data_IF_676711633301
#
_entry.id   IF_676711633301
#
_cell.length_a   1.000
_cell.length_b   1.000
_cell.length_c   1.000
_cell.angle_alpha   90.00
_cell.angle_beta   90.00
_cell.angle_gamma   90.00
#
_symmetry.space_group_name_H-M   'P 1'
#
loop_
_entity.id
_entity.type
_entity.pdbx_description
1 polymer ?
#
# COMPACT_ATOMS: atom_id res chain seq x y z
N UNK A 1 33.49 -68.11 -13.96
CA UNK A 1 32.37 -67.79 -12.90
C UNK A 1 32.35 -67.10 -12.70
N UNK A 2 31.62 -65.46 -13.34
CA UNK A 2 32.18 -63.98 -12.92
C UNK A 2 30.61 -63.69 -11.95
N UNK A 3 30.70 -63.89 -10.72
CA UNK A 3 29.85 -63.08 -10.32
C UNK A 3 29.63 -61.35 -10.47
N UNK A 4 28.59 -60.74 -11.19
CA UNK A 4 27.75 -60.02 -11.53
C UNK A 4 27.09 -59.10 -9.79
N UNK A 5 27.39 -58.31 -9.39
CA UNK A 5 27.24 -57.57 -8.38
C UNK A 5 26.33 -56.18 -8.93
N UNK A 6 25.34 -56.32 -8.60
CA UNK A 6 24.07 -55.69 -8.13
C UNK A 6 24.09 -54.26 -7.46
N UNK A 7 24.44 -53.17 -7.86
CA UNK A 7 24.62 -52.06 -7.43
C UNK A 7 22.79 -51.38 -7.34
N UNK A 8 22.48 -51.46 -6.06
CA UNK A 8 21.33 -50.91 -6.04
C UNK A 8 21.51 -49.57 -5.59
N UNK A 9 21.08 -48.64 -6.40
CA UNK A 9 21.15 -46.91 -5.93
C UNK A 9 19.54 -46.85 -5.64
N UNK A 10 19.98 -46.57 -4.16
CA UNK A 10 18.51 -46.01 -3.46
C UNK A 10 18.82 -44.56 -3.58
N UNK A 11 17.89 -43.80 -4.09
CA UNK A 11 17.46 -42.59 -4.30
C UNK A 11 16.35 -42.06 -3.38
N UNK A 12 16.83 -41.98 -2.69
CA UNK A 12 16.26 -40.75 -1.18
C UNK A 12 15.90 -39.66 -2.21
N UNK A 13 14.52 -39.79 -2.56
CA UNK A 13 13.30 -38.76 -2.56
C UNK A 13 13.80 -37.88 -1.28
N UNK A 14 14.60 -36.63 -1.33
CA UNK A 14 14.22 -35.83 -0.13
C UNK A 14 13.05 -34.94 -0.73
N UNK A 15 11.44 -35.02 -0.19
CA UNK A 15 10.62 -34.66 -0.62
C UNK A 15 10.50 -33.23 0.78
N UNK A 16 11.46 -32.02 -0.23
CA UNK A 16 10.92 -30.38 0.73
C UNK A 16 9.58 -30.05 1.22
N UNK A 17 8.73 -30.66 2.08
CA UNK A 17 7.80 -30.32 2.46
C UNK A 17 8.12 -28.68 2.23
N UNK A 18 7.16 -27.66 1.13
CA UNK A 18 7.00 -26.71 0.89
C UNK A 18 5.71 -26.23 2.03
N UNK A 19 6.12 -25.96 3.36
CA UNK A 19 4.70 -25.60 4.54
C UNK A 19 4.72 -24.14 3.99
N UNK A 20 3.37 -24.12 2.84
CA UNK A 20 2.32 -23.01 2.76
C UNK A 20 2.18 -22.71 4.30
N UNK A 21 2.83 -21.65 4.90
CA UNK A 21 2.14 -21.11 6.26
C UNK A 21 0.74 -20.91 5.58
N UNK A 22 -0.31 -21.59 5.86
CA UNK A 22 -1.56 -21.21 5.88
C UNK A 22 -1.95 -19.57 6.82
N UNK A 23 -1.68 -18.65 6.12
CA UNK A 23 -2.31 -17.49 7.25
C UNK A 23 -3.89 -17.77 7.37
N UNK A 24 -4.03 -18.29 8.99
CA UNK A 24 -5.46 -18.53 9.69
C UNK A 24 -6.51 -17.96 9.07
N UNK A 25 -7.32 -17.76 8.49
CA UNK A 25 -8.41 -17.03 8.55
C UNK A 25 -8.60 -16.23 9.69
N UNK A 26 -8.39 -15.91 10.69
CA UNK A 26 -8.10 -14.75 11.20
C UNK A 26 -7.01 -14.04 12.15
N UNK A 27 -5.81 -14.31 10.66
CA UNK A 27 -4.79 -13.16 10.72
C UNK A 27 -5.15 -12.14 9.92
N UNK A 28 -4.76 -11.11 11.17
CA UNK A 28 -4.55 -9.84 10.40
C UNK A 28 -3.95 -9.18 9.28
N UNK A 29 -4.27 -8.79 8.35
CA UNK A 29 -3.51 -8.15 7.05
C UNK A 29 -2.00 -7.86 7.69
N UNK A 30 -1.10 -7.87 6.91
CA UNK A 30 0.37 -7.61 7.45
C UNK A 30 0.47 -6.17 6.41
N UNK A 31 -0.42 -5.75 5.29
CA UNK A 31 -0.05 -4.30 4.85
C UNK A 31 -1.20 -3.93 4.18
N UNK A 32 -1.34 -2.72 4.66
CA UNK A 32 -3.12 -2.27 4.15
C UNK A 32 -2.39 -0.93 3.21
N UNK A 33 -2.81 -0.46 2.01
CA UNK A 33 -2.85 0.80 1.27
C UNK A 33 -4.03 1.28 1.37
N UNK A 34 -4.17 2.49 1.75
CA UNK A 34 -5.38 3.00 1.50
C UNK A 34 -5.26 4.61 0.38
N UNK A 35 -6.04 4.41 -0.51
CA UNK A 35 -6.30 5.26 -1.28
C UNK A 35 -7.85 6.59 -1.43
N UNK A 36 -7.20 7.65 -0.93
CA UNK A 36 -8.37 8.23 -0.48
C UNK A 36 -8.38 10.24 -1.35
N UNK A 37 -9.08 10.81 -0.96
CA UNK A 37 -8.59 12.27 -1.08
C UNK A 37 -9.29 13.26 0.45
N UNK A 38 -8.91 14.23 0.26
CA UNK A 38 -9.90 14.94 1.13
C UNK A 38 -11.24 15.47 1.78
N UNK A 39 -11.89 14.70 1.15
CA UNK A 39 -13.22 15.17 0.30
C UNK A 39 -13.39 13.60 0.89
N UNK A 40 -12.87 12.64 1.02
CA UNK A 40 -12.97 11.39 1.91
C UNK A 40 -12.58 10.45 2.72
N UNK A 41 -11.82 11.36 3.61
CA UNK A 41 -10.96 10.80 4.49
C UNK A 41 -11.01 9.78 5.32
N UNK A 42 -9.73 8.13 5.24
CA UNK A 42 -10.02 7.33 5.89
C UNK A 42 -10.09 7.72 7.03
N UNK A 43 -10.97 6.84 8.03
CA UNK A 43 -11.60 6.96 9.44
C UNK A 43 -10.47 6.15 10.08
N UNK A 44 -9.29 6.15 10.58
CA UNK A 44 -8.27 5.54 11.27
C UNK A 44 -8.59 5.38 12.44
N UNK A 45 -9.55 4.32 13.06
CA UNK A 45 -8.90 4.13 14.63
C UNK A 45 -7.61 3.88 14.92
N UNK A 46 -7.42 4.71 16.24
CA UNK A 46 -5.57 4.63 16.62
C UNK A 46 -4.65 3.39 16.25
N UNK A 47 -4.87 2.99 15.03
CA UNK A 47 -3.70 2.15 14.78
C UNK A 47 -2.05 3.11 14.54
N UNK A 48 -2.41 4.84 14.29
CA UNK A 48 -0.99 5.81 13.87
C UNK A 48 -0.31 5.45 15.15
N UNK A 49 -0.51 4.89 16.17
CA UNK A 49 0.43 4.64 17.50
C UNK A 49 0.95 3.40 17.46
N UNK A 50 0.73 2.60 16.82
CA UNK A 50 1.42 1.12 16.78
C UNK A 50 2.83 0.99 16.02
N UNK A 51 3.44 0.72 15.76
CA UNK A 51 4.77 0.39 15.52
C UNK A 51 4.60 -0.81 14.41
N UNK A 52 4.59 -1.05 13.36
CA UNK A 52 4.76 -2.68 12.22
C UNK A 52 4.87 -3.75 13.37
N UNK A 53 4.34 -4.63 13.73
CA UNK A 53 4.51 -5.98 14.16
C UNK A 53 3.38 -7.17 13.77
N UNK A 54 3.72 -8.29 14.13
CA UNK A 54 3.19 -9.45 13.95
C UNK A 54 1.48 -9.49 14.16
N UNK A 55 0.98 -8.24 14.67
CA UNK A 55 -0.43 -7.96 15.47
C UNK A 55 -0.64 -6.85 14.62
N UNK A 56 0.26 -6.47 14.11
CA UNK A 56 -0.42 -4.95 13.60
C UNK A 56 0.09 -4.70 12.39
N UNK A 57 -0.93 -4.56 11.25
CA UNK A 57 -0.93 -4.29 9.59
C UNK A 57 0.23 -3.40 9.49
N UNK A 58 0.87 -3.14 8.98
CA UNK A 58 1.76 -1.30 8.20
C UNK A 58 0.50 -0.78 7.54
N UNK A 59 0.04 0.27 8.32
CA UNK A 59 -1.03 1.52 6.91
C UNK A 59 -0.42 2.33 6.73
N UNK A 60 -0.23 2.17 5.31
CA UNK A 60 -0.10 3.46 4.54
C UNK A 60 -1.30 4.33 3.78
N UNK A 61 -1.79 5.21 4.30
CA UNK A 61 -2.57 6.45 3.70
C UNK A 61 -2.31 7.58 2.42
N UNK A 62 -2.59 6.94 1.55
CA UNK A 62 -2.14 8.31 -0.02
C UNK A 62 -3.31 9.10 -0.23
N UNK A 63 -3.09 10.48 -0.26
CA UNK A 63 -4.27 11.35 -0.99
C UNK A 63 -3.88 11.46 -1.82
N UNK A 64 -5.05 11.32 -2.84
CA UNK A 64 -4.75 12.08 -4.51
C UNK A 64 -4.91 13.32 -4.40
N UNK A 65 -5.10 14.78 -3.23
CA UNK A 65 -5.37 15.66 -3.19
C UNK A 65 -3.85 16.00 -2.95
N UNK A 66 -2.79 15.74 -3.36
CA UNK A 66 -1.03 15.47 -2.10
C UNK A 66 -0.14 16.48 -2.86
N UNK A 67 -1.06 16.58 -4.66
CA UNK A 67 -0.28 17.36 -6.00
C UNK A 67 -0.87 18.92 -5.93
N UNK A 68 -1.98 18.87 -5.95
CA UNK A 68 -3.08 19.99 -5.40
C UNK A 68 -2.39 21.00 -4.43
N UNK A 69 -2.43 19.73 -2.70
CA UNK A 69 -1.76 20.81 -1.72
C UNK A 69 -0.20 21.51 -2.04
N UNK A 70 0.50 20.99 -2.55
CA UNK A 70 2.02 21.00 -3.41
C UNK A 70 1.62 22.65 -3.92
N UNK A 71 0.79 22.28 -5.01
CA UNK A 71 0.38 23.76 -6.13
C UNK A 71 0.23 24.50 -5.25
N UNK A 72 -0.88 24.96 -4.13
CA UNK A 72 -1.66 25.54 -3.45
C UNK A 72 -0.62 26.32 -2.38
N UNK A 73 0.48 25.46 -1.27
CA UNK A 73 1.85 26.14 -1.36
C UNK A 73 2.14 26.96 -1.50
N UNK A 74 2.53 26.69 -3.03
CA UNK A 74 3.76 27.55 -3.39
C UNK A 74 2.80 28.68 -4.15
N UNK A 75 1.31 28.47 -4.43
CA UNK A 75 0.64 29.92 -4.78
C UNK A 75 0.82 30.32 -3.84
N UNK A 76 0.55 30.44 -2.96
CA UNK A 76 0.28 31.02 -1.79
C UNK A 76 0.97 32.48 -1.43
N UNK A 77 0.27 33.78 -1.84
CA UNK A 77 0.56 35.19 -1.65
C UNK A 77 1.30 35.45 -2.84
N UNK A 78 1.29 34.91 -4.05
CA UNK A 78 2.13 35.17 -5.17
C UNK A 78 1.17 36.53 -5.85
N UNK A 79 2.21 37.60 -5.73
CA UNK A 79 1.26 38.83 -6.68
C UNK A 79 0.91 38.81 -8.35
N UNK A 80 -0.03 39.11 -8.53
CA UNK A 80 -0.23 38.97 -9.81
C UNK A 80 0.36 39.95 -10.97
N UNK A 81 1.64 40.06 -10.97
CA UNK A 81 2.76 40.39 -11.62
C UNK A 81 3.46 38.81 -12.01
N UNK A 82 3.44 38.84 -13.48
CA UNK A 82 3.74 37.55 -13.30
C UNK A 82 5.99 37.65 -13.30
N UNK A 83 6.06 38.13 -13.51
CA UNK A 83 7.79 38.52 -13.04
C UNK A 83 7.98 38.32 -11.79
N UNK A 84 7.37 38.96 -10.71
CA UNK A 84 7.64 38.89 -8.96
C UNK A 84 6.78 37.18 -8.63
N UNK A 85 5.85 37.06 -9.20
CA UNK A 85 4.99 35.87 -8.79
C UNK A 85 6.47 34.45 -9.24
N UNK A 86 7.02 34.53 -10.21
CA UNK A 86 8.12 33.51 -10.66
C UNK A 86 9.00 33.90 -10.09
N UNK A 87 9.77 35.32 -9.54
CA UNK A 87 10.84 35.27 -8.31
C UNK A 87 10.32 34.75 -7.40
N UNK A 88 9.27 35.24 -6.51
CA UNK A 88 8.53 34.52 -5.44
C UNK A 88 8.54 33.05 -5.32
N UNK A 89 8.19 32.79 -6.32
CA UNK A 89 7.88 30.77 -6.57
C UNK A 89 9.81 29.93 -6.88
N UNK A 90 10.55 30.64 -7.40
CA UNK A 90 11.88 30.27 -7.51
C UNK A 90 12.62 30.40 -5.74
N UNK A 91 12.12 31.73 -5.32
CA UNK A 91 12.99 31.82 -3.52
C UNK A 91 11.90 30.33 -3.13
N UNK A 92 10.65 30.42 -2.87
CA UNK A 92 10.24 29.13 -2.12
C UNK A 92 10.55 27.94 -2.49
N UNK A 93 11.45 27.85 -3.58
CA UNK A 93 11.45 26.60 -3.95
C UNK A 93 13.09 26.12 -3.77
N UNK A 94 13.68 27.36 -3.56
CA UNK A 94 15.23 27.41 -2.71
C UNK A 94 15.21 27.37 -1.22
N UNK A 95 14.17 28.05 -0.79
CA UNK A 95 14.07 28.05 0.61
C UNK A 95 13.89 26.55 1.18
N UNK A 96 12.79 26.17 0.53
CA UNK A 96 12.35 24.72 0.38
C UNK A 96 13.35 23.41 0.68
N UNK A 97 13.99 23.89 -0.84
CA UNK A 97 15.39 23.08 -1.04
C UNK A 97 14.85 22.26 -1.88
N UNK A 98 15.71 22.04 -3.06
CA UNK A 98 14.77 21.08 -4.39
C UNK A 98 14.92 19.57 -3.95
N UNK A 99 15.40 19.25 -3.38
CA UNK A 99 16.00 17.55 -2.87
C UNK A 99 14.67 17.63 -2.12
N UNK A 100 14.37 18.45 -1.52
CA UNK A 100 12.68 17.86 -0.47
C UNK A 100 11.57 18.26 -1.43
N UNK A 101 11.75 19.25 -2.08
CA UNK A 101 9.96 19.25 -2.97
C UNK A 101 10.41 18.03 -4.39
N UNK A 102 11.51 17.78 -4.68
CA UNK A 102 11.34 16.55 -5.63
C UNK A 102 10.99 15.09 -4.99
N UNK A 103 11.11 15.06 -3.44
CA UNK A 103 10.66 13.52 -2.70
C UNK A 103 9.34 13.93 -2.04
N UNK A 104 8.74 15.40 -2.26
CA UNK A 104 7.51 15.42 -1.26
C UNK A 104 6.69 15.56 -2.83
N UNK A 105 7.11 15.78 -4.36
CA UNK A 105 6.27 15.50 -5.40
C UNK A 105 6.38 13.97 -5.79
N UNK A 106 7.39 13.34 -5.46
CA UNK A 106 7.18 11.85 -5.96
C UNK A 106 6.04 11.15 -4.93
N UNK A 107 6.39 11.77 -3.74
CA UNK A 107 5.40 11.23 -2.88
C UNK A 107 3.88 11.66 -3.24
N UNK A 108 3.32 12.56 -3.44
CA UNK A 108 2.37 12.46 -3.68
C UNK A 108 2.07 12.57 -5.12
N UNK A 109 2.64 11.89 -5.86
CA UNK A 109 2.58 11.08 -7.14
C UNK A 109 2.39 9.75 -7.02
N UNK A 110 2.33 8.99 -6.14
CA UNK A 110 2.37 7.91 -5.66
C UNK A 110 1.16 7.19 -5.57
N UNK A 111 -0.13 7.51 -5.11
CA UNK A 111 -0.99 6.87 -5.08
C UNK A 111 -1.71 6.92 -6.76
N UNK A 112 -1.64 7.49 -7.51
CA UNK A 112 -1.45 7.90 -8.99
C UNK A 112 -1.07 6.63 -9.61
N UNK A 113 0.75 6.73 -9.64
CA UNK A 113 1.25 5.27 -9.59
C UNK A 113 0.63 3.98 -9.10
N UNK A 114 0.13 4.00 -8.13
CA UNK A 114 -0.15 2.71 -7.31
C UNK A 114 -1.91 2.16 -8.07
N UNK A 115 -2.51 3.15 -8.11
CA UNK A 115 -4.03 2.77 -9.05
C UNK A 115 -3.63 2.86 -10.43
N UNK A 116 -2.89 2.97 -10.93
CA UNK A 116 -2.49 2.51 -11.98
C UNK A 116 -1.77 1.23 -12.40
N UNK A 117 -0.85 0.75 -11.56
CA UNK A 117 -0.28 -0.35 -11.15
C UNK A 117 -1.58 -1.41 -11.08
N UNK A 118 -2.24 -1.57 -10.05
CA UNK A 118 -3.40 -2.03 -9.98
C UNK A 118 -4.07 -2.22 -10.77
N UNK A 119 -4.83 -1.23 -11.25
CA UNK A 119 -6.00 -0.77 -12.46
C UNK A 119 -6.98 -0.23 -12.11
N UNK A 120 -6.69 0.01 -10.79
CA UNK A 120 -8.02 0.91 -9.94
C UNK A 120 -8.37 2.08 -10.82
N UNK A 121 -10.00 1.99 -10.48
CA UNK A 121 -10.87 3.32 -11.44
C UNK A 121 -11.02 4.27 -10.86
N UNK A 122 -11.42 3.96 -9.09
CA UNK A 122 -12.06 4.85 -8.26
C UNK A 122 -11.53 4.96 -6.87
N UNK A 123 -12.06 5.83 -6.32
CA UNK A 123 -11.20 5.90 -4.89
C UNK A 123 -12.90 6.24 -3.92
N UNK A 124 -12.82 6.25 -2.81
CA UNK A 124 -11.78 5.74 -1.23
C UNK A 124 -11.29 3.92 -2.41
N UNK A 125 -10.35 3.47 -2.09
CA UNK A 125 -10.08 2.31 -2.05
C UNK A 125 -8.75 1.50 -0.99
N UNK A 126 -9.30 0.81 -0.41
CA UNK A 126 -8.38 0.00 0.28
C UNK A 126 -7.76 -1.11 -0.28
N UNK A 127 -6.70 -1.50 -0.18
CA UNK A 127 -5.82 -2.77 -0.83
C UNK A 127 -5.09 -3.61 0.37
N UNK A 128 -5.78 -4.64 0.58
CA UNK A 128 -4.85 -5.85 1.32
C UNK A 128 -3.54 -6.56 1.23
N UNK A 129 -2.78 -6.61 1.75
CA UNK A 129 -1.66 -7.40 1.48
C UNK A 129 -1.20 -7.70 -0.26
N UNK A 130 -1.58 -6.26 -1.37
CA UNK A 130 -1.78 -6.57 -2.23
C UNK A 130 -2.30 -7.62 -3.46
N UNK A 131 -3.73 -8.30 -2.58
CA UNK A 131 -4.54 -9.55 -3.14
C UNK A 131 -5.63 -9.07 -3.50
N UNK A 132 -6.06 -8.03 -1.80
CA UNK A 132 -7.46 -8.00 -1.90
C UNK A 132 -7.85 -6.12 -2.24
N UNK A 133 -9.21 -6.09 -2.57
CA UNK A 133 -9.18 -4.35 -2.74
C UNK A 133 -10.64 -4.20 -2.18
N UNK A 134 -11.15 -3.47 -1.81
CA UNK A 134 -12.34 -2.80 -1.39
C UNK A 134 -12.60 -1.47 -1.72
N UNK A 135 -13.48 -1.02 -2.19
CA UNK A 135 -13.50 -0.19 -2.67
C UNK A 135 -14.60 1.18 -2.21
N UNK A 136 -15.10 2.28 -1.90
CA UNK A 136 -16.17 2.84 -1.37
C UNK A 136 -15.89 2.73 -0.02
N UNK A 137 -15.36 2.49 0.85
CA UNK A 137 -15.33 2.11 2.01
C UNK A 137 -14.00 3.31 3.06
N UNK A 138 -14.50 3.84 3.38
CA UNK A 138 -13.42 5.01 4.66
C UNK A 138 -13.25 4.64 6.10
N UNK A 139 -14.16 3.75 6.27
CA UNK A 139 -14.07 3.01 8.02
C UNK A 139 -13.10 1.72 7.79
N UNK A 140 -11.64 2.04 8.52
CA UNK A 140 -10.67 0.63 8.05
C UNK A 140 -11.14 -0.72 9.26
N UNK A 141 -11.29 -0.13 9.76
CA UNK A 141 -11.82 -1.49 11.29
C UNK A 141 -13.18 -2.00 10.16
N UNK A 142 -13.70 -1.48 9.36
CA UNK A 142 -15.21 -2.42 8.95
C UNK A 142 -14.51 -3.17 7.80
N UNK A 143 -13.80 -1.95 7.00
CA UNK A 143 -12.62 -2.89 5.82
C UNK A 143 -12.22 -3.97 6.61
N UNK A 144 -11.44 -3.79 7.34
CA UNK A 144 -10.71 -5.41 7.99
C UNK A 144 -11.49 -6.34 8.46
N UNK A 145 -12.67 -6.20 8.88
CA UNK A 145 -13.79 -6.97 9.22
C UNK A 145 -14.50 -7.77 8.11
N UNK A 146 -14.37 -7.02 6.80
CA UNK A 146 -14.77 -7.32 5.79
C UNK A 146 -13.73 -8.33 4.98
N UNK A 147 -12.48 -8.11 4.75
CA UNK A 147 -11.97 -8.64 4.53
C UNK A 147 -11.06 -9.88 5.40
N UNK A 148 -11.38 -9.98 6.25
CA UNK A 148 -11.07 -10.87 7.28
C UNK A 148 -12.31 -12.40 6.91
N UNK A 149 -13.69 -11.56 6.85
CA UNK A 149 -14.57 -12.44 6.26
C UNK A 149 -14.41 -13.34 5.15
N UNK A 150 -14.49 -12.57 4.10
CA UNK A 150 -14.07 -12.64 2.75
C UNK A 150 -13.00 -13.80 2.78
N UNK A 151 -11.67 -13.71 3.70
CA UNK A 151 -10.61 -14.75 3.76
C UNK A 151 -11.58 -16.27 4.10
N UNK A 152 -12.87 -16.26 5.60
CA UNK A 152 -13.13 -16.85 5.79
C UNK A 152 -13.74 -17.94 4.74
N UNK A 153 -14.46 -16.91 4.17
CA UNK A 153 -15.69 -17.86 3.22
C UNK A 153 -15.04 -18.44 1.96
N UNK A 154 -13.60 -17.93 1.89
CA UNK A 154 -12.69 -18.45 0.45
C UNK A 154 -11.93 -19.39 1.30
N UNK A 155 -11.79 -20.01 2.64
CA UNK A 155 -10.87 -20.80 2.55
C UNK A 155 -12.03 -22.31 3.26
N UNK A 156 -13.46 -21.33 3.53
CA UNK A 156 -14.36 -22.34 4.14
C UNK A 156 -15.14 -23.19 3.09
N UNK A 157 -14.92 -22.47 1.48
CA UNK A 157 -15.63 -23.37 0.43
C UNK A 157 -15.19 -24.06 -0.42
N UNK A 158 -14.38 -25.05 0.24
CA UNK A 158 -13.45 -26.08 -0.25
C UNK A 158 -14.47 -26.97 0.07
N UNK A 159 -15.47 -27.55 -0.03
CA UNK A 159 -16.01 -29.07 0.29
C UNK A 159 -16.79 -29.24 -0.95
#
# INVERSE_FOLDING_TARGET
MSKLKIFVVSAAIVFAALSILEAGADALPQSIVAITSNQRPIQSVNWKSASPSKNNPEITILSLDAVQSIQEQLSEGLPNDETLARALVQQKIAELGRSKLEDELRAAYLPLGTMMAYGLDRYPVIIFDKQAVIYGMTDLSLAINRHRQWLKDKNGGGN
#
